data_IF_219726937008
#
_entry.id   IF_219726937008
#
_cell.length_a   1.000
_cell.length_b   1.000
_cell.length_c   1.000
_cell.angle_alpha   90.00
_cell.angle_beta   90.00
_cell.angle_gamma   90.00
#
_symmetry.space_group_name_H-M   'P 1'
#
loop_
_entity.id
_entity.type
_entity.pdbx_description
1 polymer ?
#
# COMPACT_ATOMS: atom_id res chain seq x y z
N UNK A 1 30.74 -4.85 -13.44
CA UNK A 1 29.67 -4.31 -14.63
C UNK A 1 29.10 -3.29 -13.78
N UNK A 2 28.24 -2.12 -14.51
CA UNK A 2 27.80 -0.91 -14.03
C UNK A 2 26.26 -1.53 -13.68
N UNK A 3 25.86 -1.17 -12.51
CA UNK A 3 24.23 -1.34 -12.06
C UNK A 3 23.79 0.16 -12.83
N UNK A 4 22.04 -0.40 -13.08
CA UNK A 4 21.66 0.58 -13.55
C UNK A 4 20.90 1.30 -12.30
N UNK A 5 21.06 2.43 -12.24
CA UNK A 5 21.24 3.26 -11.26
C UNK A 5 19.28 3.30 -10.23
N UNK A 6 18.56 2.64 -11.37
CA UNK A 6 17.06 2.41 -11.05
C UNK A 6 16.78 1.25 -10.48
N UNK A 7 17.90 0.23 -10.71
CA UNK A 7 17.55 -1.14 -9.91
C UNK A 7 18.22 -1.09 -8.67
N UNK A 8 19.24 -0.05 -8.69
CA UNK A 8 20.24 -0.38 -7.57
C UNK A 8 19.06 -0.56 -5.53
N UNK A 9 20.00 -0.97 -4.97
CA UNK A 9 19.27 -0.45 -3.52
C UNK A 9 19.28 0.73 -3.24
N UNK A 10 18.57 1.13 -2.07
CA UNK A 10 18.40 2.63 -1.52
C UNK A 10 17.93 2.74 -0.13
N UNK A 11 18.78 3.01 0.63
CA UNK A 11 18.74 2.84 1.84
C UNK A 11 18.18 4.16 2.43
N UNK A 12 17.41 4.27 3.25
CA UNK A 12 16.43 5.14 4.01
C UNK A 12 16.63 5.14 5.33
N UNK A 13 17.35 5.49 6.11
CA UNK A 13 17.26 5.54 7.36
C UNK A 13 17.81 3.70 7.91
N UNK A 14 16.96 3.41 8.37
CA UNK A 14 17.07 2.24 8.88
C UNK A 14 16.83 1.32 7.56
N UNK A 15 15.78 1.20 6.59
CA UNK A 15 15.13 0.49 6.08
C UNK A 15 16.07 0.34 4.45
N UNK A 16 16.44 -0.49 3.79
CA UNK A 16 16.72 -0.77 2.31
C UNK A 16 16.09 -1.00 1.81
N UNK A 17 15.46 -0.22 0.47
CA UNK A 17 14.57 -0.43 -0.51
C UNK A 17 15.29 -1.34 -1.49
N UNK A 18 15.12 -2.89 -1.94
CA UNK A 18 15.85 -3.32 -3.24
C UNK A 18 16.08 -2.47 -4.16
N UNK A 19 15.42 -2.11 -4.83
CA UNK A 19 15.43 -1.05 -5.71
C UNK A 19 14.98 0.51 -5.39
N UNK A 20 14.77 1.52 -6.76
CA UNK A 20 14.50 2.58 -6.84
C UNK A 20 12.68 2.90 -7.09
N UNK A 21 11.97 1.65 -7.58
CA UNK A 21 11.18 1.56 -8.11
C UNK A 21 10.04 2.05 -7.09
N UNK A 22 9.12 2.54 -7.10
CA UNK A 22 7.94 3.20 -6.00
C UNK A 22 6.88 2.97 -6.79
N UNK A 23 6.00 2.50 -6.42
CA UNK A 23 4.08 2.66 -6.66
C UNK A 23 3.64 4.07 -6.43
N UNK A 24 3.20 4.99 -7.16
CA UNK A 24 2.21 5.86 -6.71
C UNK A 24 0.88 5.44 -5.89
N UNK A 25 0.82 6.60 -4.96
CA UNK A 25 -0.98 6.26 -4.44
C UNK A 25 -2.06 6.52 -5.20
N UNK A 26 -2.34 5.46 -5.50
CA UNK A 26 -3.39 5.60 -6.34
C UNK A 26 -5.14 5.06 -5.61
N UNK A 27 -6.23 5.90 -5.41
CA UNK A 27 -7.16 5.29 -5.21
C UNK A 27 -8.32 4.40 -5.72
N UNK A 28 -8.57 3.41 -5.40
CA UNK A 28 -9.14 2.45 -5.85
C UNK A 28 -10.34 2.35 -5.85
N UNK A 29 -11.53 3.13 -5.10
CA UNK A 29 -12.96 3.37 -4.64
C UNK A 29 -13.41 2.11 -4.39
N UNK A 30 -12.58 1.59 -3.28
CA UNK A 30 -13.60 0.27 -3.04
C UNK A 30 -13.89 -0.44 -2.14
N UNK A 31 -13.45 0.49 -1.30
CA UNK A 31 -13.72 0.06 0.17
C UNK A 31 -14.99 0.47 0.15
N UNK A 32 -15.71 -0.03 1.64
CA UNK A 32 -17.01 -0.29 2.12
C UNK A 32 -16.68 0.24 3.33
N UNK A 33 -17.40 1.67 3.74
CA UNK A 33 -17.30 2.10 5.27
C UNK A 33 -15.62 2.14 5.60
N UNK A 34 -14.68 2.18 4.94
CA UNK A 34 -13.45 2.41 4.81
C UNK A 34 -12.71 1.37 4.93
N UNK A 35 -13.51 0.18 4.87
CA UNK A 35 -13.24 -1.84 5.19
C UNK A 35 -12.38 -2.15 3.86
N UNK A 36 -11.04 -2.37 3.91
CA UNK A 36 -9.98 -2.85 2.81
C UNK A 36 -11.17 -3.82 2.32
N UNK A 37 -11.00 -4.21 1.18
CA UNK A 37 -11.62 -5.59 0.48
C UNK A 37 -10.76 -6.43 -0.19
N UNK A 38 -10.63 -7.46 -0.27
CA UNK A 38 -10.09 -8.72 -1.63
C UNK A 38 -9.88 -7.37 -2.85
N UNK A 39 -10.22 -6.74 -3.17
CA UNK A 39 -9.88 -5.88 -4.26
C UNK A 39 -8.82 -5.38 -3.85
N UNK A 40 -8.72 -4.79 -2.85
CA UNK A 40 -7.23 -3.97 -1.93
C UNK A 40 -6.15 -5.11 -2.10
N UNK A 41 -6.79 -6.41 -1.37
CA UNK A 41 -5.18 -7.11 -1.60
C UNK A 41 -5.28 -7.50 -2.89
N UNK A 42 -5.71 -8.03 -3.94
CA UNK A 42 -5.72 -8.72 -4.98
C UNK A 42 -4.48 -7.08 -5.96
N UNK A 43 -4.99 -5.76 -5.78
CA UNK A 43 -4.52 -4.73 -6.30
C UNK A 43 -2.74 -4.95 -5.80
N UNK A 44 -2.56 -4.72 -4.44
CA UNK A 44 -1.62 -4.41 -4.05
C UNK A 44 -0.87 -5.72 -4.07
N UNK A 45 -1.20 -7.38 -3.99
CA UNK A 45 -0.32 -8.29 -4.13
C UNK A 45 0.35 -8.22 -5.62
N UNK A 46 -1.06 -7.59 -6.57
CA UNK A 46 -0.23 -7.68 -7.93
C UNK A 46 1.30 -7.21 -8.68
N UNK A 47 1.18 -5.63 -7.60
CA UNK A 47 2.59 -4.84 -7.36
C UNK A 47 3.60 -5.44 -6.66
N UNK A 48 3.06 -6.07 -5.58
CA UNK A 48 3.98 -6.33 -4.92
C UNK A 48 5.10 -7.75 -5.73
N UNK A 49 3.96 -8.62 -6.04
CA UNK A 49 4.65 -9.87 -7.01
C UNK A 49 5.73 -9.17 -8.01
N UNK A 50 5.43 -7.82 -8.25
CA UNK A 50 5.92 -7.83 -9.86
C UNK A 50 7.65 -6.94 -9.39
N UNK A 51 8.04 -6.81 -8.26
CA UNK A 51 9.42 -6.62 -7.94
C UNK A 51 9.69 -5.37 -7.82
N UNK A 52 8.58 -4.07 -7.06
CA UNK A 52 9.01 -3.09 -7.16
C UNK A 52 9.39 -2.86 -5.43
N UNK A 53 10.30 -2.21 -5.16
CA UNK A 53 11.02 -1.84 -3.97
C UNK A 53 10.10 -1.19 -3.03
N UNK A 54 9.46 -0.30 -3.13
CA UNK A 54 8.30 0.39 -1.62
C UNK A 54 6.96 0.39 -3.28
N UNK A 55 5.96 0.74 -2.50
CA UNK A 55 4.56 1.20 -3.01
C UNK A 55 3.55 2.11 -1.78
N UNK A 56 3.17 3.12 -2.30
CA UNK A 56 2.37 4.03 -1.35
C UNK A 56 1.39 3.10 -1.77
N UNK A 57 1.00 2.92 -0.32
CA UNK A 57 -1.01 2.75 -0.09
C UNK A 57 -1.54 4.14 -0.67
N UNK A 58 -3.06 3.92 -0.43
CA UNK A 58 -4.03 5.11 -1.77
C UNK A 58 -4.47 6.03 -0.34
N UNK A 59 -4.86 7.14 -0.50
CA UNK A 59 -5.42 8.54 0.78
C UNK A 59 -6.38 7.43 1.25
N UNK A 60 -6.35 7.37 2.55
CA UNK A 60 -7.04 6.71 3.81
C UNK A 60 -7.47 7.99 4.41
N UNK A 61 -8.80 7.73 5.02
CA UNK A 61 -9.55 8.67 5.36
C UNK A 61 -9.35 8.64 6.99
N UNK A 62 -8.85 9.82 7.98
CA UNK A 62 -8.69 9.68 9.60
C UNK A 62 -10.16 9.64 9.62
N UNK A 63 -11.01 10.10 9.44
CA UNK A 63 -12.36 10.26 9.76
C UNK A 63 -13.75 9.79 8.25
N UNK A 64 -14.31 9.44 9.09
CA UNK A 64 -15.50 9.55 7.59
C UNK A 64 -15.91 10.53 6.83
N UNK A 65 -15.69 11.52 7.19
CA UNK A 65 -15.70 12.63 6.86
C UNK A 65 -14.38 13.35 5.65
N UNK A 66 -13.29 12.56 5.65
CA UNK A 66 -12.34 12.84 5.60
C UNK A 66 -11.74 12.66 4.15
N UNK A 67 -12.71 11.40 3.49
CA UNK A 67 -12.81 10.78 2.96
C UNK A 67 -12.93 11.38 1.94
N UNK A 68 -12.10 11.20 0.66
CA UNK A 68 -12.22 11.58 -1.01
C UNK A 68 -13.69 11.25 -1.75
N UNK A 69 -13.82 10.37 -1.60
CA UNK A 69 -15.31 9.70 -1.79
C UNK A 69 -15.77 8.39 -0.91
N UNK A 70 -17.16 7.72 -1.10
CA UNK A 70 -17.06 6.77 -0.94
C UNK A 70 -16.54 5.73 -0.13
N UNK A 71 -16.00 5.42 -1.83
CA UNK A 71 -15.20 4.05 -1.31
C UNK A 71 -13.64 4.10 -0.82
N UNK A 72 -13.52 5.26 -0.45
CA UNK A 72 -11.71 5.37 -0.13
C UNK A 72 -11.82 4.81 0.96
N UNK A 73 -10.33 4.07 1.76
CA UNK A 73 -10.12 3.81 2.64
C UNK A 73 -10.08 4.53 3.73
N UNK A 74 -9.98 3.98 4.94
CA UNK A 74 -10.23 4.69 6.55
C UNK A 74 -9.43 3.91 7.31
N UNK A 75 -9.26 4.71 8.80
CA UNK A 75 -8.18 4.26 9.52
C UNK A 75 -9.10 4.63 10.74
N UNK A 76 -10.52 4.78 10.70
CA UNK A 76 -10.72 5.72 12.05
C UNK A 76 -11.40 4.87 12.82
N UNK A 77 -11.03 3.28 12.86
CA UNK A 77 -11.63 2.58 14.01
C UNK A 77 -10.84 1.54 14.11
N UNK A 78 -10.60 0.33 15.36
CA UNK A 78 -9.72 -0.84 15.29
C UNK A 78 -10.06 -1.26 14.10
N UNK A 79 -11.40 -1.81 14.01
CA UNK A 79 -11.50 -2.41 12.25
C UNK A 79 -11.33 -2.53 11.32
N UNK A 80 -10.94 -1.10 10.82
CA UNK A 80 -10.29 -0.55 9.99
C UNK A 80 -8.64 -0.94 10.01
N UNK A 81 -7.98 -1.17 11.35
CA UNK A 81 -6.38 -1.09 11.74
C UNK A 81 -6.52 -2.72 11.57
N UNK A 82 -7.35 -3.81 11.89
CA UNK A 82 -7.28 -5.26 11.98
C UNK A 82 -7.09 -5.38 10.39
N UNK A 83 -8.08 -4.77 9.93
CA UNK A 83 -8.15 -6.02 8.57
C UNK A 83 -7.27 -4.82 7.29
N UNK A 84 -6.92 -3.62 7.49
CA UNK A 84 -5.73 -3.05 6.34
C UNK A 84 -4.31 -3.64 7.23
N UNK A 85 -3.64 -4.44 8.33
CA UNK A 85 -3.12 -4.77 8.77
C UNK A 85 -2.52 -6.58 8.00
N UNK A 86 -4.27 -7.18 8.06
CA UNK A 86 -4.23 -8.63 7.42
C UNK A 86 -4.32 -8.38 5.94
N UNK A 87 -4.81 -7.33 5.32
CA UNK A 87 -4.67 -7.88 3.80
C UNK A 87 -3.42 -6.91 3.56
N UNK A 88 -2.64 -6.13 3.70
CA UNK A 88 -1.97 -5.35 3.25
C UNK A 88 -0.41 -5.71 3.65
N UNK A 89 -0.35 -5.79 4.82
CA UNK A 89 1.07 -6.34 5.63
C UNK A 89 1.77 -8.42 5.44
N UNK A 90 0.43 -8.91 5.64
CA UNK A 90 0.96 -10.68 5.74
C UNK A 90 1.75 -11.01 4.14
N UNK A 91 1.22 -10.41 3.02
CA UNK A 91 1.42 -10.47 2.00
C UNK A 91 2.97 -10.16 2.03
N UNK A 92 3.69 -9.57 2.78
CA UNK A 92 5.10 -8.81 2.62
C UNK A 92 5.83 -9.37 3.15
N UNK A 93 5.29 -10.09 4.44
CA UNK A 93 5.90 -10.79 6.03
C UNK A 93 6.44 -11.40 5.35
N UNK A 94 6.63 -12.06 4.41
CA UNK A 94 6.72 -13.37 3.94
C UNK A 94 8.39 -13.63 3.54
#
# INVERSE_FOLDING_TARGET
>A
MNEVPLFSSLNIKSITLRNRIVLSPMCQYKAKDGMISDWHLQHYSRFAFSGLGAAFIEATGVSPEGRIGHGCTGIWSDDHIAVSYTHLTLPTNS
#
